data_IF_460320820064
#
_entry.id   IF_460320820064
#
_cell.length_a   1.000
_cell.length_b   1.000
_cell.length_c   1.000
_cell.angle_alpha   90.00
_cell.angle_beta   90.00
_cell.angle_gamma   90.00
#
_symmetry.space_group_name_H-M   'P 1'
#
loop_
_entity.id
_entity.type
_entity.pdbx_description
1 polymer ?
#
# COMPACT_ATOMS: atom_id res chain seq x y z
N UNK A 1 -31.76 8.83 -17.68
CA UNK A 1 -31.32 7.88 -16.44
C UNK A 1 -30.06 7.61 -16.67
N UNK A 2 -29.44 7.21 -18.30
CA UNK A 2 -28.18 6.32 -19.04
C UNK A 2 -26.86 7.22 -18.13
N UNK A 3 -26.89 8.61 -18.23
CA UNK A 3 -25.89 9.24 -17.40
C UNK A 3 -25.37 8.96 -16.07
N UNK A 4 -26.26 8.26 -15.15
CA UNK A 4 -26.62 7.91 -13.65
C UNK A 4 -25.71 6.91 -13.40
N UNK A 5 -26.15 6.22 -14.64
CA UNK A 5 -25.86 4.47 -15.01
C UNK A 5 -24.28 4.48 -15.22
N UNK A 6 -24.13 5.08 -16.33
CA UNK A 6 -23.01 5.36 -16.65
C UNK A 6 -21.42 5.92 -15.05
N UNK A 7 -21.61 6.55 -14.76
CA UNK A 7 -21.26 7.48 -13.44
C UNK A 7 -21.22 5.97 -12.16
N UNK A 8 -22.14 5.31 -12.12
CA UNK A 8 -21.90 4.58 -10.95
C UNK A 8 -20.94 3.22 -11.61
N UNK A 9 -20.83 2.88 -12.82
CA UNK A 9 -20.37 2.02 -13.33
C UNK A 9 -18.76 2.29 -13.43
N UNK A 10 -18.34 4.22 -13.66
CA UNK A 10 -17.33 3.88 -13.74
C UNK A 10 -16.42 4.26 -12.02
N UNK A 11 -17.65 4.72 -11.00
CA UNK A 11 -16.89 4.93 -9.73
C UNK A 11 -16.92 3.90 -9.32
N UNK A 12 -17.57 2.60 -9.96
CA UNK A 12 -17.33 0.95 -9.06
C UNK A 12 -16.18 0.79 -10.25
N UNK A 13 -15.81 0.57 -11.05
CA UNK A 13 -14.26 0.61 -11.85
C UNK A 13 -12.83 1.12 -11.25
N UNK A 14 -13.38 2.51 -11.06
CA UNK A 14 -12.26 3.30 -9.91
C UNK A 14 -11.83 2.50 -9.03
N UNK A 15 -12.76 2.07 -7.80
CA UNK A 15 -12.68 1.18 -6.70
C UNK A 15 -11.90 -0.17 -6.66
N UNK A 16 -11.99 -0.75 -8.02
CA UNK A 16 -11.94 -1.85 -8.11
C UNK A 16 -10.39 -2.24 -8.77
N UNK A 17 -10.00 -0.55 -9.66
CA UNK A 17 -8.45 -0.51 -9.90
C UNK A 17 -7.74 -0.31 -8.94
N UNK A 18 -8.43 0.59 -7.75
CA UNK A 18 -7.54 1.37 -6.54
C UNK A 18 -7.00 -0.17 -5.69
N UNK A 19 -8.00 -0.70 -5.61
CA UNK A 19 -7.51 -1.98 -4.69
C UNK A 19 -6.96 -3.12 -5.36
N UNK A 20 -6.99 -3.15 -6.58
CA UNK A 20 -5.64 -4.39 -7.41
C UNK A 20 -4.86 -3.45 -7.05
N UNK A 21 -4.52 -2.02 -7.02
CA UNK A 21 -3.34 -1.33 -7.16
C UNK A 21 -2.32 -1.69 -5.49
N UNK A 22 -3.58 -1.91 -4.92
CA UNK A 22 -2.84 -2.06 -3.29
C UNK A 22 -2.73 -3.66 -3.52
N UNK A 23 -3.62 -4.29 -3.78
CA UNK A 23 -2.96 -6.42 -3.71
C UNK A 23 -1.87 -6.35 -4.50
N UNK A 24 -1.45 -5.41 -5.47
CA UNK A 24 0.00 -5.92 -6.13
C UNK A 24 1.13 -5.47 -4.96
N UNK A 25 1.07 -4.47 -3.92
CA UNK A 25 2.01 -4.08 -3.26
C UNK A 25 1.88 -5.11 -2.08
N UNK A 26 0.67 -5.07 -1.69
CA UNK A 26 0.48 -6.34 -0.58
C UNK A 26 1.01 -7.84 -0.99
N UNK A 27 0.81 -7.85 -2.73
CA UNK A 27 1.69 -9.32 -2.92
C UNK A 27 3.48 -9.29 -3.15
N UNK A 28 3.62 -7.94 -3.64
CA UNK A 28 5.30 -7.98 -2.87
C UNK A 28 5.82 -7.61 -2.13
N UNK A 29 5.36 -6.98 -1.03
CA UNK A 29 5.31 -7.13 0.50
C UNK A 29 5.30 -8.64 1.19
N UNK A 30 4.18 -9.84 0.86
CA UNK A 30 4.61 -11.03 1.01
C UNK A 30 5.33 -11.91 0.53
N UNK A 31 5.20 -11.94 -0.80
CA UNK A 31 6.83 -12.37 -1.32
C UNK A 31 8.49 -11.97 -0.74
N UNK A 32 8.66 -10.67 -0.94
CA UNK A 32 10.13 -10.13 -0.51
C UNK A 32 9.72 -10.80 1.38
N UNK A 33 9.01 -10.70 2.04
CA UNK A 33 9.02 -11.27 3.56
C UNK A 33 9.00 -13.04 3.60
N UNK A 34 8.26 -13.58 2.60
CA UNK A 34 8.75 -15.18 2.87
C UNK A 34 9.75 -15.01 3.00
N UNK A 35 10.92 -14.43 1.34
CA UNK A 35 11.82 -14.86 1.28
C UNK A 35 13.12 -14.63 1.98
N UNK A 36 12.76 -13.35 3.00
CA UNK A 36 13.72 -13.27 3.73
C UNK A 36 13.41 -14.20 4.75
N UNK A 37 12.62 -14.72 5.39
CA UNK A 37 12.23 -15.72 6.35
C UNK A 37 13.21 -17.26 5.89
N UNK A 38 12.39 -17.39 4.49
CA UNK A 38 13.47 -18.65 3.53
C UNK A 38 14.77 -18.66 3.54
N UNK A 39 15.48 -17.30 3.38
CA UNK A 39 16.78 -16.97 3.38
C UNK A 39 17.60 -16.86 4.94
N UNK A 40 16.90 -16.56 5.78
CA UNK A 40 17.02 -16.79 7.44
C UNK A 40 16.88 -17.80 7.63
N UNK A 41 16.21 -18.82 7.74
CA UNK A 41 16.09 -20.29 7.93
C UNK A 41 16.27 -21.57 7.82
N UNK A 42 16.36 -21.17 5.93
CA UNK A 42 16.74 -22.41 5.40
C UNK A 42 18.66 -21.95 4.64
N UNK A 43 18.40 -20.99 4.13
CA UNK A 43 19.73 -20.58 3.42
C UNK A 43 21.13 -20.40 4.48
N UNK A 44 20.78 -19.20 5.48
CA UNK A 44 21.42 -19.28 6.15
C UNK A 44 22.52 -20.62 7.17
N UNK A 45 21.42 -21.43 7.08
CA UNK A 45 22.14 -22.76 8.00
C UNK A 45 22.74 -23.69 6.89
N UNK A 46 22.50 -23.10 5.83
CA UNK A 46 23.14 -24.40 5.32
C UNK A 46 24.39 -23.87 4.91
N UNK A 47 24.86 -22.59 4.58
CA UNK A 47 25.96 -22.01 4.18
C UNK A 47 26.67 -21.06 5.47
N UNK A 48 26.35 -21.42 6.65
CA UNK A 48 27.20 -20.66 7.59
C UNK A 48 28.58 -21.18 7.94
N UNK A 49 28.36 -22.32 7.26
CA UNK A 49 30.05 -23.30 8.04
C UNK A 49 30.76 -22.92 6.21
N UNK A 50 30.44 -22.62 5.61
CA UNK A 50 31.17 -22.84 4.50
C UNK A 50 31.54 -20.92 4.01
N UNK A 51 30.85 -20.34 5.15
CA UNK A 51 31.34 -18.66 5.18
C UNK A 51 31.26 -18.20 6.82
N UNK A 52 32.27 -18.25 7.38
CA UNK A 52 32.35 -17.53 8.74
C UNK A 52 31.96 -16.45 9.18
N UNK A 53 31.73 -15.60 7.92
CA UNK A 53 31.18 -13.90 8.40
C UNK A 53 29.94 -13.89 8.07
N UNK A 54 29.17 -14.40 7.63
CA UNK A 54 27.86 -14.79 8.26
C UNK A 54 27.57 -15.63 9.91
N UNK A 55 28.41 -15.65 10.42
CA UNK A 55 28.86 -16.09 11.76
C UNK A 55 28.59 -14.93 12.82
N UNK A 56 29.33 -13.88 11.90
CA UNK A 56 29.46 -12.95 12.75
C UNK A 56 28.23 -12.19 13.85
N UNK A 57 28.64 -11.34 14.80
CA UNK A 57 27.80 -10.84 15.63
C UNK A 57 27.28 -9.87 14.93
N UNK A 58 27.79 -8.78 14.71
CA UNK A 58 27.34 -8.11 14.07
C UNK A 58 26.38 -7.73 12.85
N UNK A 59 26.86 -9.14 11.75
CA UNK A 59 26.11 -9.08 10.57
C UNK A 59 25.00 -10.08 11.21
N UNK A 60 24.43 -10.75 12.45
CA UNK A 60 23.41 -11.61 12.77
C UNK A 60 22.43 -10.18 13.42
N UNK A 61 22.97 -9.60 13.97
CA UNK A 61 22.36 -8.44 14.65
C UNK A 61 21.36 -7.82 13.47
N UNK A 62 22.92 -6.93 12.38
CA UNK A 62 21.97 -6.50 11.55
C UNK A 62 20.99 -7.10 10.52
N UNK A 63 21.33 -8.63 10.35
CA UNK A 63 20.32 -9.58 9.83
C UNK A 63 19.26 -9.58 10.11
N UNK A 64 18.84 -9.81 11.72
CA UNK A 64 17.91 -9.74 12.36
C UNK A 64 17.09 -8.78 12.40
N UNK A 65 17.76 -7.28 12.68
CA UNK A 65 17.51 -6.21 12.42
C UNK A 65 16.46 -6.15 11.11
N UNK A 66 17.20 -6.45 9.94
CA UNK A 66 16.34 -6.26 8.72
C UNK A 66 15.66 -7.31 8.71
N UNK A 67 15.37 -8.42 9.25
CA UNK A 67 14.35 -9.17 8.15
C UNK A 67 13.35 -8.81 9.47
N UNK A 68 13.31 -8.36 10.51
CA UNK A 68 12.12 -7.82 11.64
C UNK A 68 11.80 -6.39 11.60
N UNK A 69 12.42 -5.69 11.34
CA UNK A 69 12.32 -4.38 11.52
C UNK A 69 11.69 -3.58 10.49
N UNK A 70 12.62 -3.89 9.01
CA UNK A 70 11.92 -3.49 8.18
C UNK A 70 10.51 -4.01 7.81
N UNK A 71 10.26 -4.94 7.95
CA UNK A 71 9.03 -5.41 7.20
C UNK A 71 8.28 -4.87 8.54
N UNK A 72 8.15 -4.84 9.74
CA UNK A 72 6.82 -3.95 11.01
C UNK A 72 6.54 -3.17 10.50
N UNK A 73 7.62 -2.14 10.02
CA UNK A 73 7.84 -0.98 9.44
C UNK A 73 6.82 -0.55 8.35
N UNK A 74 7.31 -1.53 7.41
CA UNK A 74 6.87 -1.33 5.79
C UNK A 74 4.93 -1.82 6.42
N UNK A 75 4.98 -2.99 7.12
CA UNK A 75 3.63 -3.60 7.50
C UNK A 75 2.74 -2.34 7.82
N UNK A 76 3.74 -1.61 9.09
CA UNK A 76 2.73 -0.42 9.24
C UNK A 76 2.32 0.65 8.43
N UNK A 77 2.95 1.14 7.58
CA UNK A 77 2.48 1.56 6.02
C UNK A 77 1.90 1.24 5.42
N UNK A 78 1.55 -0.07 5.32
CA UNK A 78 0.84 -1.00 3.97
C UNK A 78 -0.49 -1.04 4.86
N UNK A 79 -0.53 -1.45 6.67
CA UNK A 79 -1.76 -1.58 7.11
C UNK A 79 -2.02 0.41 6.75
N UNK A 80 -1.73 1.65 7.07
CA UNK A 80 -2.37 2.72 6.61
C UNK A 80 -2.68 3.19 5.67
N UNK A 81 -2.03 2.20 4.35
CA UNK A 81 -2.46 2.83 3.05
C UNK A 81 -3.35 2.11 2.51
N UNK A 82 -3.51 0.85 3.37
CA UNK A 82 -4.66 0.14 2.90
C UNK A 82 -6.03 0.60 3.69
N UNK A 83 -6.29 1.16 4.86
CA UNK A 83 -7.30 1.69 5.77
C UNK A 83 -7.49 3.32 4.79
N UNK A 84 -6.67 3.51 3.77
CA UNK A 84 -6.64 5.09 3.02
C UNK A 84 -7.81 4.36 1.90
N UNK A 85 -6.96 3.48 1.23
CA UNK A 85 -7.59 2.97 -0.29
C UNK A 85 -8.98 2.28 -0.02
N UNK A 86 -9.01 1.32 1.27
CA UNK A 86 -10.35 1.14 1.21
C UNK A 86 -11.64 1.56 2.32
N UNK A 87 -11.26 2.55 3.24
CA UNK A 87 -12.05 3.78 4.35
C UNK A 87 -12.39 4.88 3.20
N UNK A 88 -11.03 5.47 2.89
CA UNK A 88 -11.08 7.25 2.58
C UNK A 88 -11.51 6.89 1.29
N UNK A 89 -10.71 6.59 0.20
CA UNK A 89 -10.88 6.79 -0.85
C UNK A 89 -12.22 6.14 -1.55
N UNK A 90 -12.54 5.65 -1.06
CA UNK A 90 -14.44 4.74 -1.36
C UNK A 90 -15.16 5.79 -1.56
N UNK A 91 -14.84 7.64 -0.41
CA UNK A 91 -15.81 8.52 -0.59
C UNK A 91 -15.22 9.27 -1.60
N UNK A 92 -16.45 10.09 -2.60
CA UNK A 92 -15.60 10.12 -3.84
C UNK A 92 -15.42 11.73 -3.37
N UNK A 93 -14.17 12.35 -4.01
CA UNK A 93 -13.71 13.76 -3.79
C UNK A 93 -14.92 14.74 -3.51
N UNK A 94 -16.06 14.82 -4.53
CA UNK A 94 -17.15 15.46 -4.16
C UNK A 94 -18.06 15.40 -3.27
N UNK A 95 -18.13 14.61 -1.92
CA UNK A 95 -18.46 14.19 -0.58
C UNK A 95 -17.45 14.49 0.72
N UNK A 96 -16.61 14.65 0.26
CA UNK A 96 -14.87 15.29 1.11
C UNK A 96 -15.00 16.77 0.53
N UNK A 97 -15.35 17.63 -0.41
CA UNK A 97 -15.37 19.02 -0.89
C UNK A 97 -16.28 19.75 0.41
N UNK A 98 -15.27 20.44 0.93
CA UNK A 98 -16.12 21.34 2.04
C UNK A 98 -16.92 22.36 0.95
N UNK A 99 -18.47 22.71 1.66
CA UNK A 99 -19.29 23.61 1.52
C UNK A 99 -18.53 25.01 0.40
N UNK A 100 -17.71 25.53 0.70
CA UNK A 100 -16.79 26.67 0.18
C UNK A 100 -16.69 26.53 -0.95
N UNK A 101 -15.81 25.56 -0.85
CA UNK A 101 -15.18 25.15 -2.54
C UNK A 101 -15.81 25.07 -3.56
N UNK A 102 -17.14 24.40 -3.12
CA UNK A 102 -18.32 24.09 -4.12
C UNK A 102 -19.15 24.81 -4.45
N UNK A 103 -19.20 26.25 -3.39
CA UNK A 103 -20.00 27.68 -3.53
C UNK A 103 -19.12 28.03 -5.01
N UNK A 104 -17.44 28.23 -4.29
CA UNK A 104 -16.65 28.96 -5.20
C UNK A 104 -16.37 28.30 -6.46
N UNK A 105 -17.03 27.24 -6.94
CA UNK A 105 -16.40 26.40 -7.94
C UNK A 105 -18.22 27.08 -9.07
N UNK A 106 -18.85 26.42 -8.49
CA UNK A 106 -20.72 27.32 -9.01
C UNK A 106 -20.28 28.55 -9.15
N UNK A 107 -19.59 29.91 -8.71
CA UNK A 107 -19.85 30.65 -9.12
C UNK A 107 -18.85 31.29 -10.05
N UNK A 108 -17.97 30.12 -10.62
CA UNK A 108 -16.93 30.52 -11.67
C UNK A 108 -17.42 29.76 -12.96
N UNK A 109 -18.39 28.75 -12.95
CA UNK A 109 -19.09 28.49 -13.51
C UNK A 109 -20.26 29.20 -13.96
N UNK A 110 -20.83 29.93 -13.24
CA UNK A 110 -22.07 31.20 -13.73
C UNK A 110 -21.44 31.99 -14.23
N UNK A 111 -19.89 32.26 -14.45
CA UNK A 111 -19.26 33.43 -14.83
C UNK A 111 -18.83 33.14 -16.55
N UNK A 112 -18.89 31.82 -16.76
CA UNK A 112 -18.32 31.35 -17.62
C UNK A 112 -20.09 30.74 -18.68
N UNK A 113 -21.10 31.20 -18.19
CA UNK A 113 -22.61 30.72 -19.02
C UNK A 113 -22.98 32.48 -19.39
#
# INVERSE_FOLDING_TARGET
MENNITEKRLKARKRVDDMKKFYRHLRVYIIINVLLLVVKFNLFQWFKDDYEWLQSPQFNDWFSWNVFGTPVLWGLGLLVHGLYVFKFKSKSWQELKPKFLKDWENRQIEKLT
#
